data_IF_638446896153
#
_entry.id   IF_638446896153
#
_cell.length_a   1.000
_cell.length_b   1.000
_cell.length_c   1.000
_cell.angle_alpha   90.00
_cell.angle_beta   90.00
_cell.angle_gamma   90.00
#
_symmetry.space_group_name_H-M   'P 1'
#
loop_
_entity.id
_entity.type
_entity.pdbx_description
1 polymer ?
#
# COMPACT_ATOMS: atom_id res chain seq x y z
N UNK A 1 6.43 8.52 -10.04
CA UNK A 1 5.33 8.30 -8.49
C UNK A 1 4.65 7.62 -8.61
N UNK A 2 4.00 6.57 -7.96
CA UNK A 2 2.89 5.48 -7.99
C UNK A 2 1.41 6.67 -8.14
N UNK A 3 1.17 6.00 -9.59
CA UNK A 3 -0.40 7.11 -9.55
C UNK A 3 -1.74 5.72 -9.15
N UNK A 4 -2.85 5.93 -8.30
CA UNK A 4 -3.72 4.95 -8.23
C UNK A 4 -4.65 5.35 -8.94
N UNK A 5 -5.55 4.85 -9.90
CA UNK A 5 -6.92 4.71 -10.32
C UNK A 5 -8.06 3.77 -9.92
N UNK A 6 -9.18 4.38 -9.79
CA UNK A 6 -10.15 4.03 -9.04
C UNK A 6 -11.28 4.70 -9.96
N UNK A 7 -12.54 4.19 -9.97
CA UNK A 7 -14.13 4.83 -10.18
C UNK A 7 -14.13 6.73 -10.81
N UNK A 8 -13.09 7.43 -9.74
CA UNK A 8 -12.84 8.88 -10.32
C UNK A 8 -12.01 8.87 -10.91
N UNK A 9 -11.29 7.86 -11.54
CA UNK A 9 -10.15 8.34 -12.07
C UNK A 9 -8.63 7.96 -11.80
N UNK A 10 -7.62 8.56 -11.98
CA UNK A 10 -6.05 8.37 -12.01
C UNK A 10 -5.61 9.45 -11.11
N UNK A 11 -5.81 9.19 -10.06
CA UNK A 11 -4.68 10.14 -9.03
C UNK A 11 -3.47 10.13 -8.66
N UNK A 12 -2.43 10.70 -8.12
CA UNK A 12 -1.19 10.71 -7.46
C UNK A 12 -1.48 10.42 -5.83
N UNK A 13 -0.74 9.13 -5.71
CA UNK A 13 -0.61 8.19 -4.59
C UNK A 13 0.05 8.15 -3.59
N UNK A 14 1.09 7.72 -4.02
CA UNK A 14 2.38 7.36 -3.16
C UNK A 14 4.20 7.66 -4.06
N UNK A 15 4.73 8.35 -3.21
CA UNK A 15 6.13 9.11 -3.68
C UNK A 15 6.92 8.25 -3.15
N UNK A 16 8.08 7.85 -4.02
CA UNK A 16 9.54 7.56 -3.45
C UNK A 16 10.66 8.23 -3.14
N UNK A 17 11.21 8.82 -1.78
CA UNK A 17 12.11 9.54 -1.64
C UNK A 17 13.48 8.73 -1.49
N UNK A 18 13.61 7.23 -1.68
CA UNK A 18 14.81 6.78 -1.58
C UNK A 18 15.44 6.06 -2.14
N UNK A 19 16.49 6.14 -2.57
CA UNK A 19 17.48 5.21 -3.88
C UNK A 19 17.92 4.13 -2.50
N UNK A 20 17.64 2.76 -2.91
CA UNK A 20 18.00 1.16 -2.06
C UNK A 20 19.54 0.92 -2.70
N UNK A 21 20.13 1.33 -3.18
CA UNK A 21 21.38 1.07 -3.83
C UNK A 21 21.10 -0.17 -5.08
N UNK A 22 21.96 -0.43 -5.99
CA UNK A 22 22.18 -1.51 -6.68
C UNK A 22 21.10 -1.40 -7.90
N UNK A 23 21.20 -0.12 -8.49
CA UNK A 23 20.65 0.28 -9.57
C UNK A 23 18.53 0.39 -9.40
N UNK A 24 18.30 0.41 -8.01
CA UNK A 24 16.91 0.64 -7.47
C UNK A 24 16.90 2.13 -7.16
N UNK A 25 16.78 2.81 -8.34
CA UNK A 25 16.11 4.47 -8.55
C UNK A 25 14.75 4.57 -7.78
N UNK A 26 14.45 5.57 -7.97
CA UNK A 26 13.22 6.13 -7.25
C UNK A 26 11.81 5.77 -8.45
N UNK A 27 11.58 5.74 -9.42
CA UNK A 27 11.01 5.54 -10.37
C UNK A 27 10.92 4.27 -10.94
N UNK A 28 11.81 3.12 -10.62
CA UNK A 28 12.04 2.00 -10.64
C UNK A 28 10.67 0.97 -9.48
N UNK A 29 11.35 1.96 -8.47
CA UNK A 29 10.67 1.60 -7.21
C UNK A 29 9.16 1.69 -7.28
N UNK A 30 8.60 3.05 -8.38
CA UNK A 30 7.48 3.28 -8.38
C UNK A 30 6.34 2.46 -9.44
N UNK A 31 7.22 1.90 -10.31
CA UNK A 31 7.25 1.15 -11.40
C UNK A 31 6.62 -0.44 -10.81
N UNK A 32 7.65 -0.82 -9.97
CA UNK A 32 7.30 -2.09 -9.50
C UNK A 32 6.09 -1.95 -8.68
N UNK A 33 5.70 -0.94 -7.46
CA UNK A 33 4.84 -1.19 -6.44
C UNK A 33 3.39 -1.15 -7.87
N UNK A 34 3.40 -0.38 -8.74
CA UNK A 34 2.10 0.03 -9.49
C UNK A 34 1.77 -1.41 -10.20
N UNK A 35 2.97 -2.21 -10.57
CA UNK A 35 2.69 -3.32 -11.09
C UNK A 35 2.23 -4.35 -10.34
N UNK A 36 2.62 -4.51 -9.02
CA UNK A 36 2.09 -5.35 -7.65
C UNK A 36 0.86 -4.94 -7.16
N UNK A 37 0.67 -4.07 -7.73
CA UNK A 37 -0.99 -3.22 -6.92
C UNK A 37 -1.93 -4.04 -7.83
N UNK A 38 -1.28 -3.32 -9.25
CA UNK A 38 -2.76 -3.84 -10.68
C UNK A 38 -2.67 -5.75 -10.34
N UNK A 39 -1.72 -6.49 -9.77
CA UNK A 39 -1.78 -8.01 -9.94
C UNK A 39 -2.90 -8.23 -8.61
N UNK A 40 -2.23 -7.32 -7.35
CA UNK A 40 -3.23 -7.69 -6.05
C UNK A 40 -4.69 -7.36 -6.78
N UNK A 41 -5.20 -6.36 -7.84
CA UNK A 41 -6.67 -5.99 -7.99
C UNK A 41 -7.15 -6.99 -8.55
N UNK A 42 -5.95 -7.64 -9.47
CA UNK A 42 -6.83 -9.04 -10.41
C UNK A 42 -6.92 -10.45 -9.19
N UNK A 43 -6.40 -9.93 -8.18
CA UNK A 43 -6.60 -11.09 -6.89
C UNK A 43 -7.91 -10.76 -6.03
N UNK A 44 -8.56 -9.99 -6.38
CA UNK A 44 -9.82 -8.93 -5.72
C UNK A 44 -8.69 -8.84 -4.09
N UNK A 45 -8.12 -7.42 -4.28
CA UNK A 45 -7.41 -6.19 -3.07
C UNK A 45 -8.37 -5.83 -2.38
N UNK A 46 -8.87 -5.93 -0.48
CA UNK A 46 -9.38 -5.41 -0.02
C UNK A 46 -9.04 -4.78 1.21
N UNK A 47 -7.64 -4.64 1.33
CA UNK A 47 -7.16 -3.65 2.47
C UNK A 47 -5.52 -4.13 2.09
N UNK A 48 -4.87 -2.71 3.43
CA UNK A 48 -3.48 -3.19 3.59
C UNK A 48 -3.30 -3.54 4.92
N UNK A 49 -1.74 -3.70 5.11
CA UNK A 49 -1.83 -4.47 6.36
C UNK A 49 -0.43 -3.97 6.65
N UNK A 50 0.05 -3.87 7.46
CA UNK A 50 1.58 -3.53 8.10
C UNK A 50 2.35 -4.04 8.81
N UNK A 51 3.64 -4.59 8.74
CA UNK A 51 4.44 -5.70 9.51
C UNK A 51 5.93 -5.18 9.51
N UNK A 52 6.70 -5.69 10.56
CA UNK A 52 8.29 -5.48 10.42
C UNK A 52 8.72 -6.40 9.34
N UNK A 53 9.34 -6.18 9.09
CA UNK A 53 10.17 -6.97 7.98
C UNK A 53 10.85 -7.85 8.29
N UNK A 54 11.78 -8.91 8.42
CA UNK A 54 12.77 -10.03 8.91
C UNK A 54 13.60 -9.66 7.76
N UNK A 55 13.72 -9.78 6.46
CA UNK A 55 14.82 -9.23 5.54
C UNK A 55 15.30 -8.23 5.49
N UNK A 56 14.60 -6.96 6.40
CA UNK A 56 15.63 -5.58 6.52
C UNK A 56 15.02 -5.38 7.26
N UNK A 57 15.96 -5.14 8.57
CA UNK A 57 16.05 -4.75 10.04
C UNK A 57 15.64 -3.37 10.18
N UNK A 58 14.74 -3.34 11.36
CA UNK A 58 14.46 -1.97 11.31
C UNK A 58 13.46 -1.28 10.62
N UNK A 59 13.30 -1.88 9.36
CA UNK A 59 12.15 -1.76 8.41
C UNK A 59 10.83 -2.05 8.61
N UNK A 60 9.58 -1.62 8.39
CA UNK A 60 8.14 -2.21 8.05
C UNK A 60 8.20 -2.13 6.69
N UNK A 61 7.18 -3.17 6.28
CA UNK A 61 6.42 -3.45 4.97
C UNK A 61 5.20 -2.91 5.12
N UNK A 62 4.55 -2.54 3.99
CA UNK A 62 3.26 -2.54 4.39
C UNK A 62 2.92 -3.70 2.88
N UNK A 63 2.33 -4.82 3.18
CA UNK A 63 1.39 -5.71 2.71
C UNK A 63 0.10 -5.71 2.02
N UNK A 64 -0.14 -6.10 0.82
CA UNK A 64 -1.96 -6.16 0.19
C UNK A 64 -2.14 -7.25 0.93
N UNK A 65 -3.73 -7.27 1.43
CA UNK A 65 -4.37 -8.44 1.58
C UNK A 65 -5.80 -8.17 0.37
N UNK A 66 -5.63 -10.01 -0.10
CA UNK A 66 -6.63 -9.86 -1.12
C UNK A 66 -7.50 -10.98 -1.06
N UNK A 67 -7.93 -11.18 -1.73
CA UNK A 67 -9.60 -11.99 -1.05
C UNK A 67 -9.03 -13.87 -1.41
N UNK A 68 -8.16 -13.81 -2.18
CA UNK A 68 -7.10 -14.90 -2.65
C UNK A 68 -6.31 -15.62 -1.33
N UNK A 69 -6.08 -14.48 -0.90
CA UNK A 69 -5.16 -14.10 0.27
C UNK A 69 -4.81 -12.97 1.04
N UNK A 70 -5.01 -14.03 2.58
CA UNK A 70 -5.21 -12.71 3.51
C UNK A 70 -4.62 -12.65 4.56
N UNK A 71 -3.58 -13.96 5.09
CA UNK A 71 -2.58 -14.94 5.56
C UNK A 71 -1.35 -14.28 5.65
N UNK A 72 -0.82 -14.12 3.98
CA UNK A 72 0.37 -13.81 3.79
C UNK A 72 0.84 -12.24 3.45
N UNK A 73 1.72 -11.99 4.07
CA UNK A 73 2.55 -10.25 3.33
C UNK A 73 2.12 -10.55 1.77
N UNK A 74 1.53 -9.85 1.21
CA UNK A 74 1.69 -9.89 -0.20
C UNK A 74 2.89 -8.47 -0.09
N UNK A 75 3.82 -8.26 -0.53
CA UNK A 75 4.44 -7.35 -0.39
C UNK A 75 4.59 -6.33 -1.14
N UNK A 76 3.31 -4.46 -1.16
CA UNK A 76 3.70 -3.82 -1.57
C UNK A 76 4.87 -2.99 -1.61
N UNK A 77 4.97 -2.68 -1.03
CA UNK A 77 6.52 -1.82 -0.32
C UNK A 77 7.25 -1.92 0.97
N UNK A 78 8.30 -2.26 0.70
CA UNK A 78 9.02 -1.65 2.11
C UNK A 78 9.65 -0.44 2.74
N UNK A 79 9.62 0.27 3.55
CA UNK A 79 8.74 1.54 3.98
C UNK A 79 10.88 2.06 4.64
N UNK A 80 10.86 3.37 4.45
CA UNK A 80 12.16 3.58 4.72
C UNK A 80 13.09 2.84 6.13
N UNK A 81 13.78 3.16 6.47
CA UNK A 81 14.51 2.61 7.90
C UNK A 81 13.80 3.63 8.71
N UNK A 82 13.22 3.23 9.73
CA UNK A 82 12.61 4.10 10.89
C UNK A 82 11.68 5.03 10.93
N UNK A 83 10.76 4.38 9.62
CA UNK A 83 9.52 5.02 9.61
C UNK A 83 8.28 3.71 9.88
N UNK A 84 7.48 4.26 11.08
CA UNK A 84 6.59 3.11 11.74
C UNK A 84 5.70 2.90 10.69
N UNK A 85 5.26 1.52 10.78
CA UNK A 85 4.57 1.04 10.07
C UNK A 85 3.25 1.73 10.20
N UNK A 86 2.65 1.48 11.07
CA UNK A 86 1.08 1.95 11.11
C UNK A 86 1.16 3.30 10.24
N UNK A 87 1.72 4.38 11.13
CA UNK A 87 1.58 5.60 11.06
C UNK A 87 2.25 6.04 8.95
N UNK A 88 2.23 5.20 8.70
CA UNK A 88 2.81 5.08 7.24
C UNK A 88 1.59 4.07 6.36
N UNK A 89 1.01 3.33 6.81
CA UNK A 89 -0.44 2.49 6.54
C UNK A 89 -1.27 4.05 6.58
N UNK A 90 -1.95 3.86 7.64
CA UNK A 90 -2.93 5.37 7.82
C UNK A 90 -2.42 6.40 6.68
N UNK A 91 -0.80 7.24 6.79
CA UNK A 91 -1.10 8.19 6.22
C UNK A 91 -1.04 7.76 3.61
N UNK A 92 -1.04 6.61 4.04
CA UNK A 92 -1.23 6.39 2.62
C UNK A 92 -2.44 6.20 2.42
N UNK A 93 -3.72 5.61 3.29
CA UNK A 93 -4.95 5.55 2.96
C UNK A 93 -5.49 6.76 3.06
N UNK A 94 -5.22 7.38 3.85
CA UNK A 94 -5.59 9.15 4.20
C UNK A 94 -5.23 9.83 2.68
N UNK A 95 -4.32 9.48 2.07
CA UNK A 95 -3.58 10.19 0.86
C UNK A 95 -4.54 9.87 -0.14
N UNK A 96 -4.81 8.41 -0.37
CA UNK A 96 -5.83 7.79 -1.23
C UNK A 96 -6.95 8.52 -1.44
N UNK A 97 -7.87 8.31 -0.08
CA UNK A 97 -8.89 8.67 0.04
C UNK A 97 -9.32 10.54 -0.62
N UNK A 98 -8.31 10.97 0.20
CA UNK A 98 -8.41 12.49 -0.23
C UNK A 98 -8.00 12.94 -1.58
N UNK A 99 -7.22 11.60 -2.52
CA UNK A 99 -6.52 12.18 -3.57
C UNK A 99 -5.89 12.81 -3.45
N UNK A 100 -5.26 12.73 -2.45
CA UNK A 100 -3.50 13.67 -2.51
C UNK A 100 -2.21 12.47 -2.64
N UNK A 101 -1.05 12.84 -2.42
CA UNK A 101 -0.12 12.12 -2.51
C UNK A 101 0.16 12.05 -0.77
N UNK A 102 1.38 11.08 -0.67
CA UNK A 102 2.02 10.87 0.49
C UNK A 102 3.67 10.63 0.03
N UNK A 103 4.57 10.91 0.78
CA UNK A 103 5.89 10.18 0.75
C UNK A 103 5.95 8.93 1.69
N UNK A 104 6.63 8.07 1.14
CA UNK A 104 6.82 6.33 1.53
C UNK A 104 8.46 6.69 3.11
N UNK A 105 7.00 6.55 3.96
CA UNK A 105 7.60 6.87 5.42
C UNK A 105 7.76 8.11 5.83
N UNK A 106 6.53 8.96 5.55
CA UNK A 106 6.64 10.38 5.82
C UNK A 106 6.35 9.63 7.62
N UNK A 107 7.08 10.75 8.72
CA UNK A 107 7.00 10.35 10.11
C UNK A 107 6.06 11.34 10.11
N UNK A 108 4.74 12.05 10.88
CA UNK A 108 4.77 13.26 10.83
C UNK A 108 3.83 13.30 12.69
N UNK A 109 3.77 14.46 12.94
CA UNK A 109 3.39 14.58 14.30
C UNK A 109 1.86 14.34 14.89
N UNK A 110 1.13 13.91 14.90
CA UNK A 110 0.01 13.46 15.56
C UNK A 110 -1.53 14.22 15.11
N UNK A 111 -2.19 13.50 14.81
CA UNK A 111 -3.43 14.00 14.25
C UNK A 111 -4.47 11.97 14.20
N UNK A 112 -6.13 12.50 14.69
CA UNK A 112 -6.32 11.27 15.18
C UNK A 112 -6.78 9.99 14.95
N UNK A 113 -6.30 8.99 15.31
CA UNK A 113 -6.88 7.94 15.28
C UNK A 113 -7.54 7.34 14.90
N UNK A 114 -7.21 6.51 13.75
CA UNK A 114 -7.81 4.98 13.29
C UNK A 114 -7.38 3.99 14.83
N UNK A 115 -7.98 3.03 15.07
CA UNK A 115 -7.65 2.35 16.12
C UNK A 115 -6.23 1.98 16.76
N UNK A 116 -5.65 2.38 17.64
CA UNK A 116 -4.40 1.92 17.56
C UNK A 116 -3.87 0.72 17.81
N UNK A 117 -3.19 -0.14 17.27
CA UNK A 117 -3.01 -1.73 17.06
C UNK A 117 -4.18 -2.37 15.58
N UNK A 118 -4.93 -2.20 14.96
CA UNK A 118 -4.50 -2.59 13.93
C UNK A 118 -4.03 -2.86 12.79
N UNK A 119 -3.51 -3.86 12.30
CA UNK A 119 -2.38 -4.18 11.61
C UNK A 119 -3.02 -4.23 10.17
N UNK A 120 -4.42 -3.99 9.95
CA UNK A 120 -4.89 -4.49 8.55
C UNK A 120 -5.86 -2.70 8.74
N UNK A 121 -6.38 -2.74 7.91
CA UNK A 121 -7.54 -1.27 7.16
C UNK A 121 -8.08 -1.66 5.70
N UNK A 122 -9.65 -1.77 5.70
CA UNK A 122 -9.97 -2.18 4.31
C UNK A 122 -9.79 -0.64 4.32
N UNK A 123 -9.58 -0.43 2.36
CA UNK A 123 -10.07 0.69 1.88
C UNK A 123 -11.18 -0.05 0.33
N UNK A 124 -11.55 -0.84 1.00
CA UNK A 124 -13.01 -1.34 -0.61
C UNK A 124 -13.62 -0.34 -1.04
N UNK A 125 -14.11 0.97 -0.14
CA UNK A 125 -14.46 1.94 -0.44
C UNK A 125 -13.64 2.93 -1.79
N UNK A 126 -12.57 2.90 -1.91
CA UNK A 126 -11.29 3.73 -2.98
C UNK A 126 -11.25 2.59 -4.08
N UNK A 127 -11.70 0.91 -4.14
CA UNK A 127 -11.54 0.40 -5.35
C UNK A 127 -12.18 0.84 -6.56
N UNK A 128 -11.87 0.47 -7.73
CA UNK A 128 -12.77 0.67 -8.77
C UNK A 128 -13.76 -0.44 -8.82
N UNK A 129 -14.83 -0.49 -9.08
CA UNK A 129 -16.34 -1.25 -9.15
C UNK A 129 -15.64 -2.54 -10.15
N UNK A 130 -14.65 -2.86 -10.90
CA UNK A 130 -14.51 -3.83 -11.15
C UNK A 130 -13.31 -4.91 -10.22
N UNK A 131 -12.34 -4.20 -9.63
CA UNK A 131 -11.73 -4.61 -8.39
C UNK A 131 -12.40 -5.65 -7.22
N UNK A 132 -13.58 -4.88 -7.28
CA UNK A 132 -14.46 -5.63 -6.05
C UNK A 132 -14.93 -6.42 -6.65
N UNK A 133 -15.20 -7.16 -7.74
CA UNK A 133 -15.66 -8.15 -8.45
C UNK A 133 -14.61 -8.63 -8.79
N UNK A 134 -13.39 -8.82 -8.51
CA UNK A 134 -11.89 -9.51 -8.65
C UNK A 134 -11.79 -10.00 -7.27
N UNK A 135 -10.68 -11.89 -7.92
CA UNK A 135 -10.99 -12.50 -6.74
C UNK A 135 -12.46 -13.34 -6.50
N UNK A 136 -12.92 -13.08 -7.23
CA UNK A 136 -15.13 -13.98 -6.36
C UNK A 136 -15.01 -14.83 -7.79
N UNK A 137 -14.16 -15.08 -8.48
CA UNK A 137 -14.37 -16.09 -9.35
C UNK A 137 -13.07 -17.51 -9.47
N UNK A 138 -12.44 -17.03 -8.21
CA UNK A 138 -11.41 -18.37 -7.78
C UNK A 138 -12.10 -19.70 -7.06
N UNK A 139 -13.40 -19.55 -7.09
CA UNK A 139 -14.28 -20.41 -6.79
C UNK A 139 -14.50 -21.27 -7.98
N UNK A 140 -13.99 -22.33 -8.82
CA UNK A 140 -13.97 -23.16 -9.55
C UNK A 140 -13.06 -24.30 -9.25
#
# INVERSE_FOLDING_TARGET
MVMYRNDQGTKPWLKMVNSFGDGWNTQKRCDTIAQRLEGFRQDGLIGLSHRSDPKTPNQSAICANTKLDRNNCNLLVTLKPGADGYDSLRRMLEALRNGTSVEQGSNGSTVPTLAPGSTFVSFEDQLAAEDLKAGSDASK
#
